data_IF_360007456998
#
_entry.id   IF_360007456998
#
_cell.length_a   1.000
_cell.length_b   1.000
_cell.length_c   1.000
_cell.angle_alpha   90.00
_cell.angle_beta   90.00
_cell.angle_gamma   90.00
#
_symmetry.space_group_name_H-M   'P 1'
#
loop_
_entity.id
_entity.type
_entity.pdbx_description
1 polymer ?
#
# COMPACT_ATOMS: atom_id res chain seq x y z
N UNK A 1 52.28 -16.11 27.92
CA UNK A 1 51.11 -14.79 28.62
C UNK A 1 50.10 -14.44 27.63
N UNK A 2 49.07 -15.99 27.54
CA UNK A 2 48.08 -14.98 26.57
C UNK A 2 47.35 -13.97 26.43
N UNK A 3 47.16 -13.13 26.10
CA UNK A 3 46.36 -11.72 25.72
C UNK A 3 44.87 -12.49 25.38
N UNK A 4 43.71 -12.65 25.86
CA UNK A 4 42.71 -12.85 25.65
C UNK A 4 41.94 -11.95 24.81
N UNK A 5 42.18 -11.61 23.55
CA UNK A 5 41.18 -10.55 23.01
C UNK A 5 39.78 -10.43 23.08
N UNK A 6 39.49 -9.86 24.12
CA UNK A 6 37.99 -9.37 24.17
C UNK A 6 37.43 -8.96 22.86
N UNK A 7 36.44 -10.29 22.39
CA UNK A 7 35.63 -9.46 20.88
C UNK A 7 34.55 -8.91 21.87
N UNK A 8 34.81 -7.36 22.09
CA UNK A 8 33.39 -6.09 22.05
C UNK A 8 33.03 -6.45 20.92
N UNK A 9 31.78 -7.53 21.17
CA UNK A 9 30.67 -7.45 20.23
C UNK A 9 29.76 -5.64 20.38
N UNK A 10 30.07 -4.78 19.20
CA UNK A 10 29.49 -3.63 19.43
C UNK A 10 27.87 -4.24 19.29
N UNK A 11 27.09 -3.86 20.31
CA UNK A 11 25.50 -3.81 19.94
C UNK A 11 24.92 -2.80 19.28
N UNK A 12 24.82 -3.08 17.85
CA UNK A 12 25.01 -2.03 16.54
C UNK A 12 23.27 -2.26 16.51
N UNK A 13 22.93 -0.97 17.48
CA UNK A 13 21.57 -0.83 18.03
C UNK A 13 20.57 -0.60 16.40
N UNK A 14 20.22 -1.79 16.03
CA UNK A 14 19.62 -1.86 14.77
C UNK A 14 18.18 -1.23 14.78
N UNK A 15 18.50 0.00 13.93
CA UNK A 15 17.04 0.67 13.76
C UNK A 15 16.60 0.58 12.23
N UNK A 16 15.57 0.74 12.70
CA UNK A 16 14.44 0.52 10.67
C UNK A 16 13.23 1.93 11.18
N UNK A 17 13.86 2.62 9.75
CA UNK A 17 12.52 3.77 10.04
C UNK A 17 11.27 2.79 9.21
N UNK A 18 10.17 3.24 9.46
CA UNK A 18 8.83 2.06 9.04
C UNK A 18 8.17 3.89 8.24
N UNK A 19 7.39 3.78 7.11
CA UNK A 19 6.71 4.97 7.11
C UNK A 19 4.80 3.32 6.53
N UNK A 20 4.27 3.54 6.72
CA UNK A 20 3.08 3.56 6.67
C UNK A 20 1.85 4.60 6.21
N UNK A 21 0.62 4.33 5.77
CA UNK A 21 -0.81 5.40 5.08
C UNK A 21 -1.63 4.80 6.03
N UNK A 22 -2.55 5.82 6.75
CA UNK A 22 -3.51 5.41 7.70
C UNK A 22 -4.77 5.45 6.43
N UNK A 23 -5.34 4.18 6.59
CA UNK A 23 -6.38 3.88 5.98
C UNK A 23 -7.52 4.63 6.18
N UNK A 24 -7.59 4.84 7.29
CA UNK A 24 -8.42 6.05 7.82
C UNK A 24 -9.13 7.30 8.04
N UNK A 25 -7.67 8.02 7.67
CA UNK A 25 -7.50 9.25 7.29
C UNK A 25 -6.44 9.97 6.34
N UNK A 26 -6.20 9.18 5.62
CA UNK A 26 -4.69 8.98 4.45
C UNK A 26 -3.78 9.46 4.53
N UNK A 27 -2.81 9.82 5.92
CA UNK A 27 -1.98 10.98 6.62
C UNK A 27 -0.69 9.53 6.40
N UNK A 28 0.19 9.73 5.74
CA UNK A 28 1.05 9.11 6.11
C UNK A 28 1.91 9.23 7.50
N UNK A 29 2.19 8.62 8.10
CA UNK A 29 3.12 8.12 8.85
C UNK A 29 4.64 7.72 8.94
N UNK A 30 5.76 7.82 10.00
CA UNK A 30 6.63 7.18 9.60
C UNK A 30 7.04 7.36 11.49
N UNK A 31 7.79 5.78 11.54
CA UNK A 31 8.13 5.82 13.10
C UNK A 31 10.02 4.74 12.78
N UNK A 32 10.65 4.99 14.04
CA UNK A 32 11.30 4.35 14.30
C UNK A 32 10.98 3.06 15.12
N UNK A 33 11.89 1.56 14.37
CA UNK A 33 11.85 0.48 15.21
C UNK A 33 13.54 -0.07 15.49
N UNK A 34 13.55 -0.73 16.49
CA UNK A 34 14.38 -1.10 17.08
C UNK A 34 14.25 -2.75 17.49
N UNK A 35 14.86 -3.38 17.60
CA UNK A 35 14.79 -5.13 17.95
C UNK A 35 14.05 -5.32 19.31
N UNK A 36 14.43 -4.00 20.05
CA UNK A 36 13.71 -4.35 21.17
C UNK A 36 12.04 -3.98 21.44
N UNK A 37 11.60 -3.36 20.49
CA UNK A 37 10.43 -3.15 20.17
C UNK A 37 9.49 -4.40 20.40
N UNK A 38 10.35 -6.13 19.43
CA UNK A 38 9.65 -7.14 19.61
C UNK A 38 9.78 -7.98 20.71
N UNK A 39 10.99 -7.60 21.52
CA UNK A 39 11.40 -7.77 22.53
C UNK A 39 10.30 -8.47 23.68
N UNK A 40 10.18 -9.50 24.07
CA UNK A 40 8.63 -9.61 25.11
C UNK A 40 7.53 -9.59 24.76
N UNK A 41 7.32 -9.31 23.48
CA UNK A 41 5.74 -8.92 23.04
C UNK A 41 6.06 -10.09 21.27
N UNK A 42 4.65 -10.67 21.24
CA UNK A 42 4.16 -11.10 19.91
C UNK A 42 3.75 -10.69 18.53
N UNK A 43 3.38 -9.26 19.01
CA UNK A 43 2.75 -8.48 18.12
C UNK A 43 3.39 -7.07 18.25
N UNK A 44 4.07 -6.28 17.03
CA UNK A 44 3.85 -4.77 17.55
C UNK A 44 2.92 -4.23 16.53
N UNK A 45 2.16 -2.93 16.72
CA UNK A 45 1.50 -2.29 16.06
C UNK A 45 1.61 -0.91 15.74
N UNK A 46 1.40 -0.43 14.72
CA UNK A 46 1.90 1.20 14.33
C UNK A 46 0.23 1.99 14.22
N UNK A 47 0.61 2.47 15.09
CA UNK A 47 -0.92 3.42 15.28
C UNK A 47 -0.57 4.46 14.36
N UNK A 48 -1.81 5.36 13.55
CA UNK A 48 -2.24 6.39 13.37
C UNK A 48 -1.83 7.51 14.63
N UNK A 49 -0.47 8.82 14.54
CA UNK A 49 -0.21 9.60 15.16
C UNK A 49 -1.26 10.94 15.05
N UNK A 50 -2.08 11.02 14.14
CA UNK A 50 -2.82 12.00 13.92
C UNK A 50 -3.83 11.97 14.75
N UNK A 51 -3.86 13.30 15.13
CA UNK A 51 -5.15 13.46 16.42
C UNK A 51 -6.29 13.55 15.53
N UNK A 52 -7.20 12.69 16.93
CA UNK A 52 -8.57 12.04 16.18
C UNK A 52 -8.77 10.73 16.10
N UNK A 53 -7.14 10.18 15.12
CA UNK A 53 -7.72 8.70 14.19
C UNK A 53 -7.20 7.91 15.43
N UNK A 54 -5.74 8.02 15.78
CA UNK A 54 -5.44 6.78 16.46
C UNK A 54 -5.90 5.15 15.88
N UNK A 55 -6.37 5.19 15.00
CA UNK A 55 -5.59 3.53 14.28
C UNK A 55 -4.76 2.87 14.51
N UNK A 56 -5.22 1.56 14.15
CA UNK A 56 -4.00 0.64 13.86
C UNK A 56 -4.04 0.23 12.40
N UNK A 57 -2.79 1.04 11.53
CA UNK A 57 -2.44 1.00 10.19
C UNK A 57 -2.19 -0.37 9.84
N UNK A 58 -0.84 -1.00 11.26
CA UNK A 58 -0.22 -1.74 10.38
C UNK A 58 -0.13 -3.04 11.97
N UNK A 59 -0.20 -4.12 11.42
CA UNK A 59 0.42 -4.91 13.06
C UNK A 59 1.72 -5.84 12.46
N UNK A 60 2.84 -5.95 12.96
CA UNK A 60 4.21 -6.38 12.86
C UNK A 60 3.89 -8.05 13.39
N UNK A 61 3.76 -9.21 13.21
CA UNK A 61 3.51 -10.38 14.10
C UNK A 61 5.14 -10.88 14.05
N UNK A 62 5.96 -11.02 15.30
CA UNK A 62 6.83 -11.69 15.41
C UNK A 62 6.81 -13.44 15.28
N UNK A 63 7.11 -14.53 14.26
CA UNK A 63 6.79 -15.82 14.21
C UNK A 63 8.42 -16.53 13.62
N UNK A 64 8.71 -17.05 14.46
CA UNK A 64 10.40 -18.00 14.40
C UNK A 64 11.26 -16.89 13.83
N UNK A 65 11.77 -17.47 12.88
CA UNK A 65 12.69 -16.02 12.15
C UNK A 65 12.06 -15.00 11.25
N UNK A 66 11.00 -15.15 10.95
CA UNK A 66 10.22 -14.29 10.26
C UNK A 66 9.14 -13.03 10.94
N UNK A 67 8.51 -11.94 10.29
CA UNK A 67 7.71 -10.91 10.42
C UNK A 67 6.44 -11.01 9.67
N UNK A 68 5.71 -11.39 9.98
CA UNK A 68 4.38 -11.35 9.62
C UNK A 68 3.77 -9.37 9.42
N UNK A 69 3.63 -9.22 7.99
CA UNK A 69 3.43 -7.68 8.40
C UNK A 69 1.33 -8.03 7.79
N UNK A 70 0.50 -7.39 8.61
CA UNK A 70 -0.86 -7.12 8.38
C UNK A 70 -1.20 -5.80 8.04
N UNK A 71 -1.62 -5.45 7.24
CA UNK A 71 -1.39 -3.77 6.32
C UNK A 71 -2.91 -3.40 6.57
N UNK A 72 -3.61 -2.77 6.93
CA UNK A 72 -4.80 -1.81 6.44
C UNK A 72 -4.41 -1.01 5.56
N UNK A 73 -4.80 -1.41 4.15
CA UNK A 73 -4.67 -0.37 3.16
C UNK A 73 -5.57 0.30 2.79
N UNK A 74 -5.07 1.59 2.41
CA UNK A 74 -5.66 2.92 2.27
C UNK A 74 -6.29 2.95 1.14
N UNK A 75 -5.70 2.48 0.10
CA UNK A 75 -5.94 2.05 -1.55
C UNK A 75 -7.49 1.19 -2.02
N UNK A 76 -7.46 0.16 -1.49
CA UNK A 76 -8.47 -1.10 -1.71
C UNK A 76 -9.32 -0.90 -0.46
N UNK A 77 -8.91 -1.15 1.14
CA UNK A 77 -9.95 -0.96 2.52
C UNK A 77 -9.60 -2.28 2.96
N UNK A 78 -9.00 -3.14 2.20
CA UNK A 78 -8.75 -4.88 2.46
C UNK A 78 -7.67 -4.28 3.04
N UNK A 79 -7.07 -5.59 4.24
CA UNK A 79 -6.19 -5.88 5.30
C UNK A 79 -4.95 -6.74 3.99
N UNK A 80 -4.38 -6.76 3.77
CA UNK A 80 -2.90 -6.86 3.09
C UNK A 80 -1.82 -7.72 4.12
N UNK A 81 -1.67 -9.37 3.89
CA UNK A 81 -0.76 -9.64 4.50
C UNK A 81 0.59 -9.97 3.91
N UNK A 82 1.54 -10.00 4.31
CA UNK A 82 2.96 -9.87 3.62
C UNK A 82 4.17 -10.75 4.81
N UNK A 83 5.05 -11.22 4.56
CA UNK A 83 6.06 -12.34 5.14
C UNK A 83 7.15 -11.90 4.57
N UNK A 84 8.03 -11.80 5.04
CA UNK A 84 9.86 -11.71 5.49
C UNK A 84 10.32 -11.79 6.30
N UNK A 85 11.46 -12.63 6.28
CA UNK A 85 12.83 -13.28 7.16
C UNK A 85 13.03 -11.89 8.01
N UNK A 86 13.57 -11.80 9.37
CA UNK A 86 13.86 -11.15 10.19
C UNK A 86 15.61 -9.84 9.51
N UNK A 87 16.28 -11.19 8.50
CA UNK A 87 17.50 -11.27 8.23
C UNK A 87 17.33 -9.91 7.14
N UNK A 88 16.00 -10.26 5.99
CA UNK A 88 15.70 -9.40 5.06
C UNK A 88 14.82 -7.58 5.67
N UNK A 89 14.32 -7.92 6.38
CA UNK A 89 13.80 -7.13 7.52
C UNK A 89 14.72 -5.64 8.01
N UNK A 90 15.75 -6.36 8.62
CA UNK A 90 16.91 -5.29 9.12
C UNK A 90 17.96 -5.59 8.55
N UNK A 91 18.47 -6.03 7.45
CA UNK A 91 19.42 -5.90 6.37
C UNK A 91 19.11 -5.01 5.09
N UNK A 92 18.21 -5.37 4.67
CA UNK A 92 17.82 -4.83 3.23
C UNK A 92 17.76 -3.32 3.44
N UNK A 93 18.31 -2.29 2.30
CA UNK A 93 18.31 -1.10 2.45
C UNK A 93 17.05 -0.23 2.52
N UNK A 94 16.47 -0.70 1.49
CA UNK A 94 14.62 -0.27 1.57
C UNK A 94 13.86 -1.72 1.13
N UNK A 95 12.66 -1.86 2.02
CA UNK A 95 11.53 -3.18 1.77
C UNK A 95 10.49 -2.17 1.64
N UNK A 96 9.85 -2.29 0.56
CA UNK A 96 8.45 -1.90 0.29
C UNK A 96 7.32 -3.36 0.42
N UNK A 97 6.43 -2.89 0.40
CA UNK A 97 4.84 -3.57 0.13
C UNK A 97 3.63 -2.69 -0.42
N UNK A 98 3.51 -3.53 -1.90
CA UNK A 98 2.22 -2.77 -2.92
C UNK A 98 1.09 -3.58 -2.27
N UNK A 99 0.13 -2.40 -2.65
CA UNK A 99 -1.59 -2.86 -2.87
C UNK A 99 -1.57 -3.78 -3.92
N UNK A 100 -1.77 -4.89 -3.97
CA UNK A 100 -1.74 -5.73 -5.05
C UNK A 100 -2.81 -5.89 -5.83
N UNK A 101 -3.86 -4.97 -5.68
CA UNK A 101 -5.21 -4.26 -6.37
C UNK A 101 -4.39 -3.50 -7.49
N UNK A 102 -3.73 -1.80 -6.36
CA UNK A 102 -3.31 -0.97 -7.43
C UNK A 102 -1.91 -0.89 -7.24
N UNK A 103 -1.16 -1.97 -7.25
CA UNK A 103 0.30 -1.97 -7.59
C UNK A 103 0.94 -0.52 -7.11
N UNK A 104 0.62 0.46 -6.11
CA UNK A 104 0.86 1.28 -5.09
C UNK A 104 1.48 0.83 -4.06
N UNK A 105 2.45 1.66 -3.66
CA UNK A 105 3.20 0.87 -2.57
C UNK A 105 2.65 1.70 -1.33
N UNK A 106 1.92 0.85 -0.38
CA UNK A 106 1.27 1.24 1.10
C UNK A 106 2.29 1.37 2.03
N UNK A 107 3.57 0.11 2.29
CA UNK A 107 4.44 0.35 3.34
C UNK A 107 5.54 0.42 2.59
N UNK A 108 6.44 0.97 3.41
CA UNK A 108 8.14 1.00 3.60
C UNK A 108 8.76 0.71 4.45
N UNK A 109 9.77 -0.36 4.68
CA UNK A 109 10.82 -0.10 5.50
C UNK A 109 12.35 0.09 5.76
N UNK A 110 13.21 0.53 6.09
CA UNK A 110 14.72 0.97 5.31
C UNK A 110 15.36 1.89 5.97
N UNK A 111 16.76 2.42 5.51
CA UNK A 111 17.50 3.15 5.87
C UNK A 111 16.98 4.48 6.17
N UNK A 112 16.83 5.55 7.16
CA UNK A 112 16.08 7.13 7.02
C UNK A 112 15.91 7.46 6.05
N UNK A 113 17.41 7.86 5.18
CA UNK A 113 17.54 8.72 3.96
C UNK A 113 16.17 7.76 2.83
N UNK A 114 16.63 6.72 2.77
CA UNK A 114 15.86 6.09 1.69
C UNK A 114 14.49 5.74 1.78
N UNK A 115 13.90 6.07 2.92
CA UNK A 115 12.65 5.82 3.47
C UNK A 115 11.69 7.42 3.02
N UNK A 116 12.82 8.19 3.66
CA UNK A 116 12.15 9.72 3.65
C UNK A 116 12.39 10.24 2.07
N UNK A 117 13.47 9.64 1.33
CA UNK A 117 13.16 10.03 -0.16
C UNK A 117 11.50 9.23 -0.99
N UNK A 118 11.85 8.14 -0.44
CA UNK A 118 10.15 7.62 -1.29
C UNK A 118 9.04 7.88 -0.55
N UNK A 119 8.82 8.56 0.85
CA UNK A 119 8.23 9.24 1.59
C UNK A 119 7.70 10.88 0.42
N UNK A 120 8.47 11.49 0.50
CA UNK A 120 8.81 13.01 -0.59
C UNK A 120 8.20 12.34 -1.92
N UNK A 121 8.97 11.15 -2.47
CA UNK A 121 8.28 10.78 -4.15
C UNK A 121 6.48 10.45 -4.00
N UNK A 122 6.67 9.78 -2.58
CA UNK A 122 4.88 9.10 -2.71
C UNK A 122 4.09 10.96 -2.49
N UNK A 123 4.62 11.60 -1.32
CA UNK A 123 3.66 12.54 -0.78
C UNK A 123 3.43 13.73 -2.18
N UNK A 124 4.57 13.91 -2.80
CA UNK A 124 4.49 14.36 -4.20
C UNK A 124 3.70 14.02 -5.64
N UNK A 125 3.38 12.73 -5.63
CA UNK A 125 2.74 11.41 -6.60
C UNK A 125 0.79 11.79 -5.36
N UNK A 126 1.32 11.71 -4.73
CA UNK A 126 -0.19 11.64 -3.48
C UNK A 126 -0.64 13.09 -3.84
N UNK A 127 0.13 14.35 -3.80
CA UNK A 127 -0.29 15.78 -3.80
C UNK A 127 -0.11 16.28 -5.12
N UNK A 128 0.02 15.65 -6.32
CA UNK A 128 0.01 15.77 -7.74
C UNK A 128 -1.39 15.25 -8.03
N UNK A 129 -1.57 13.88 -7.59
CA UNK A 129 -3.11 13.34 -7.57
C UNK A 129 -4.08 14.29 -6.95
N UNK A 130 -3.53 14.47 -5.64
CA UNK A 130 -4.80 15.99 -4.71
C UNK A 130 -4.97 17.00 -5.76
N UNK A 131 -3.65 17.89 -6.13
CA UNK A 131 -3.62 19.45 -6.71
C UNK A 131 -4.37 19.08 -7.62
N UNK A 132 -4.15 17.86 -8.60
CA UNK A 132 -5.28 17.94 -9.74
C UNK A 132 -6.88 17.78 -9.89
N UNK A 133 -6.82 17.81 -8.47
CA UNK A 133 -8.65 17.83 -7.76
C UNK A 133 -8.49 18.88 -7.24
N UNK A 134 -8.15 20.13 -7.43
CA UNK A 134 -8.27 21.17 -6.52
C UNK A 134 -8.40 22.07 -7.00
N UNK A 135 -8.82 21.91 -8.51
CA UNK A 135 -9.60 23.23 -9.19
C UNK A 135 -11.45 23.29 -8.90
N UNK A 136 -11.80 23.87 -7.90
CA UNK A 136 -12.61 24.31 -7.74
C UNK A 136 -14.12 23.88 -7.95
N UNK A 137 -14.61 21.96 -7.64
CA UNK A 137 -15.81 21.58 -7.07
C UNK A 137 -15.29 20.35 -6.66
N UNK A 138 -14.27 20.17 -5.86
CA UNK A 138 -14.10 18.29 -5.73
C UNK A 138 -13.59 17.89 -3.92
N UNK A 139 -15.00 18.06 -3.67
CA UNK A 139 -15.16 16.81 -2.55
C UNK A 139 -15.44 15.34 -3.17
N UNK A 140 -15.13 15.38 -4.19
CA UNK A 140 -15.54 13.89 -5.11
C UNK A 140 -14.73 13.04 -5.30
N UNK A 141 -13.23 13.56 -4.47
CA UNK A 141 -12.07 13.14 -5.47
C UNK A 141 -11.72 11.37 -4.65
N UNK A 142 -11.13 11.61 -3.68
CA UNK A 142 -10.45 10.40 -2.87
C UNK A 142 -11.63 8.85 -3.11
N UNK A 143 -12.92 9.16 -1.86
CA UNK A 143 -13.85 8.42 -1.40
C UNK A 143 -14.67 7.88 -2.64
N UNK A 144 -14.81 8.74 -3.98
CA UNK A 144 -15.05 8.41 -5.32
C UNK A 144 -13.89 7.06 -5.81
N UNK A 145 -12.85 7.70 -6.20
CA UNK A 145 -11.82 6.53 -6.61
C UNK A 145 -12.33 5.51 -5.65
N UNK A 146 -11.71 5.43 -4.74
CA UNK A 146 -12.01 4.46 -3.48
C UNK A 146 -12.82 3.10 -3.87
N UNK A 147 -14.10 4.11 -3.85
CA UNK A 147 -15.69 3.35 -3.75
C UNK A 147 -15.94 2.80 -5.43
N UNK A 148 -15.12 3.09 -6.35
CA UNK A 148 -15.18 2.34 -7.61
C UNK A 148 -14.04 1.55 -8.01
N UNK A 149 -12.49 1.24 -7.02
CA UNK A 149 -12.13 0.37 -7.21
C UNK A 149 -12.33 -0.39 -6.55
N UNK A 150 -13.33 -0.49 -5.76
CA UNK A 150 -14.44 -1.67 -4.67
C UNK A 150 -15.54 -2.30 -5.69
N UNK A 151 -16.08 -1.45 -6.51
CA UNK A 151 -16.62 -2.04 -7.19
C UNK A 151 -16.20 -2.58 -8.44
N UNK A 152 -15.27 -2.40 -8.97
CA UNK A 152 -13.89 -3.23 -9.77
C UNK A 152 -13.35 -4.77 -9.29
N UNK A 153 -13.24 -4.41 -8.35
CA UNK A 153 -12.58 -5.32 -7.03
C UNK A 153 -13.90 -6.71 -7.07
N UNK A 154 -14.75 -6.17 -6.50
CA UNK A 154 -16.08 -6.98 -6.44
C UNK A 154 -16.56 -7.59 -7.65
N UNK A 155 -16.31 -6.74 -9.11
CA UNK A 155 -16.70 -7.60 -10.37
C UNK A 155 -15.08 -8.24 -10.87
N UNK A 156 -14.14 -8.24 -10.29
CA UNK A 156 -13.02 -9.28 -10.67
C UNK A 156 -13.28 -10.08 -10.03
N UNK A 157 -13.53 -10.22 -8.83
CA UNK A 157 -13.70 -11.56 -7.70
C UNK A 157 -14.87 -12.25 -8.15
N UNK A 158 -15.96 -12.17 -9.16
CA UNK A 158 -17.05 -12.71 -9.27
C UNK A 158 -16.63 -13.14 -10.86
N UNK A 159 -15.24 -12.84 -11.22
CA UNK A 159 -15.02 -13.32 -12.99
C UNK A 159 -15.80 -12.55 -14.16
N UNK A 160 -16.51 -11.02 -13.47
CA UNK A 160 -17.30 -10.46 -14.17
C UNK A 160 -16.54 -9.03 -15.03
N UNK A 161 -15.10 -8.99 -15.08
CA UNK A 161 -14.60 -8.21 -15.61
C UNK A 161 -13.22 -9.18 -16.73
N UNK A 162 -13.74 -9.09 -18.20
CA UNK A 162 -13.41 -9.51 -19.17
C UNK A 162 -12.43 -8.97 -20.28
N UNK A 163 -11.51 -9.33 -20.94
CA UNK A 163 -11.41 -9.03 -22.12
C UNK A 163 -11.89 -9.24 -23.73
N UNK A 164 -12.14 -8.63 -24.61
CA UNK A 164 -12.82 -9.37 -25.55
C UNK A 164 -11.76 -10.46 -26.37
N UNK A 165 -10.77 -10.42 -25.78
CA UNK A 165 -9.75 -11.61 -26.16
C UNK A 165 -10.35 -13.01 -25.68
N UNK A 166 -11.07 -12.84 -24.82
CA UNK A 166 -11.34 -14.12 -23.46
C UNK A 166 -10.59 -14.01 -22.56
N UNK A 167 -9.68 -13.01 -22.45
CA UNK A 167 -8.70 -12.90 -21.08
C UNK A 167 -9.58 -12.38 -19.78
N UNK A 168 -9.10 -13.09 -18.65
CA UNK A 168 -9.49 -12.25 -17.25
C UNK A 168 -8.52 -11.94 -16.79
N UNK A 169 -7.45 -11.95 -16.88
CA UNK A 169 -5.83 -11.43 -16.92
C UNK A 169 -6.09 -9.58 -17.17
N UNK A 170 -6.81 -8.74 -16.23
CA UNK A 170 -6.60 -7.33 -16.53
C UNK A 170 -6.21 -6.81 -15.10
N UNK A 171 -4.92 -5.96 -15.54
CA UNK A 171 -4.06 -5.41 -14.47
C UNK A 171 -5.24 -3.75 -14.55
N UNK A 172 -5.17 -3.12 -13.20
CA UNK A 172 -5.27 -2.13 -13.27
C UNK A 172 -4.91 -0.94 -12.66
N UNK A 173 -4.31 -0.27 -13.34
CA UNK A 173 -3.38 1.54 -13.26
C UNK A 173 -4.33 2.96 -13.13
N UNK A 174 -4.05 3.56 -12.24
CA UNK A 174 -4.48 4.93 -12.17
C UNK A 174 -3.15 6.06 -12.57
N UNK A 175 -4.08 6.68 -13.61
CA UNK A 175 -3.44 7.54 -14.56
C UNK A 175 -4.18 8.66 -14.60
N UNK A 176 -3.72 9.91 -14.20
CA UNK A 176 -4.15 11.13 -13.95
C UNK A 176 -5.51 11.42 -13.22
N UNK A 177 -5.74 10.89 -12.60
CA UNK A 177 -7.23 10.26 -11.84
C UNK A 177 -8.09 9.22 -12.40
N UNK A 178 -7.67 9.06 -13.34
CA UNK A 178 -8.53 8.26 -13.72
C UNK A 178 -8.20 6.01 -13.56
N UNK A 179 -8.98 5.39 -13.49
CA UNK A 179 -8.75 4.46 -13.48
C UNK A 179 -8.31 3.38 -14.67
N UNK A 180 -7.74 2.97 -15.07
CA UNK A 180 -7.03 1.99 -16.29
C UNK A 180 -7.35 0.74 -16.30
N UNK A 181 -8.19 0.18 -16.92
CA UNK A 181 -7.95 -1.52 -17.09
C UNK A 181 -7.19 -1.74 -18.30
N UNK A 182 -6.11 -2.47 -17.89
CA UNK A 182 -5.47 -3.12 -19.26
C UNK A 182 -5.79 -4.61 -19.27
N UNK A 183 -5.61 -5.46 -20.19
CA UNK A 183 -5.74 -6.81 -20.60
C UNK A 183 -4.17 -7.15 -20.55
N UNK A 184 -4.19 -7.93 -20.14
CA UNK A 184 -1.95 -8.28 -19.61
C UNK A 184 -2.12 -9.31 -21.48
N UNK A 185 -2.98 -9.70 -21.37
CA UNK A 185 -2.77 -10.67 -23.12
C UNK A 185 -2.64 -10.09 -24.29
N UNK A 186 -3.52 -9.33 -24.44
CA UNK A 186 -3.87 -8.39 -25.93
C UNK A 186 -3.32 -6.90 -25.67
N UNK A 187 -2.94 -6.23 -24.32
CA UNK A 187 -2.42 -4.96 -24.70
C UNK A 187 -3.61 -3.98 -24.69
N UNK A 188 -4.71 -3.82 -24.77
CA UNK A 188 -6.25 -3.28 -24.97
C UNK A 188 -5.98 -2.59 -23.74
N UNK A 189 -6.73 -1.30 -23.67
CA UNK A 189 -7.36 -0.91 -22.27
C UNK A 189 -8.29 -0.33 -22.31
N UNK A 190 -8.78 0.22 -21.06
CA UNK A 190 -9.95 0.79 -20.95
C UNK A 190 -10.31 1.89 -19.99
N UNK A 191 -10.32 3.07 -20.39
CA UNK A 191 -10.42 3.77 -18.82
C UNK A 191 -11.87 3.83 -18.57
N UNK A 192 -11.87 3.97 -17.39
CA UNK A 192 -12.93 3.99 -16.18
C UNK A 192 -12.86 5.65 -15.67
N UNK A 193 -13.72 7.10 -16.20
CA UNK A 193 -13.93 7.88 -15.30
C UNK A 193 -14.49 7.72 -13.62
N UNK A 194 -13.54 8.44 -13.41
CA UNK A 194 -13.90 8.88 -11.70
C UNK A 194 -15.31 9.76 -11.63
N UNK A 195 -16.44 9.28 -11.58
CA UNK A 195 -17.72 10.00 -11.82
C UNK A 195 -18.54 9.45 -10.82
N UNK A 196 -19.19 9.89 -10.20
CA UNK A 196 -20.47 9.93 -9.34
C UNK A 196 -21.06 8.80 -10.44
N UNK A 197 -21.49 9.18 -11.48
CA UNK A 197 -22.44 8.50 -12.63
C UNK A 197 -21.50 7.25 -12.93
N UNK A 198 -20.19 7.09 -13.10
CA UNK A 198 -19.93 5.93 -13.18
C UNK A 198 -19.75 4.72 -12.03
N UNK A 199 -19.61 5.80 -10.90
CA UNK A 199 -19.79 4.42 -9.84
C UNK A 199 -21.61 4.36 -9.53
N UNK A 200 -22.57 4.61 -10.26
CA UNK A 200 -23.67 4.56 -9.80
C UNK A 200 -23.75 3.48 -11.21
N UNK A 201 -23.05 3.52 -12.26
CA UNK A 201 -23.06 2.34 -13.69
C UNK A 201 -21.95 1.24 -12.99
N UNK A 202 -21.22 1.24 -12.52
CA UNK A 202 -20.36 -0.17 -12.07
C UNK A 202 -21.41 -1.02 -10.72
N UNK A 203 -22.03 0.05 -9.76
CA UNK A 203 -23.22 -0.51 -8.91
C UNK A 203 -23.74 -1.31 -9.38
N UNK A 204 -24.58 -1.10 -10.92
CA UNK A 204 -25.57 -1.83 -11.44
C UNK A 204 -24.77 -2.55 -12.70
N UNK A 205 -23.28 -2.36 -12.79
CA UNK A 205 -22.88 -3.18 -13.96
C UNK A 205 -22.95 -4.51 -13.53
N UNK A 206 -23.19 -5.72 -14.93
CA UNK A 206 -23.52 -7.46 -14.37
C UNK A 206 -21.92 -7.70 -14.96
N UNK A 207 -21.46 -7.37 -15.68
CA UNK A 207 -20.24 -6.93 -16.42
C UNK A 207 -19.28 -6.13 -17.07
N UNK A 208 -18.08 -6.04 -16.95
CA UNK A 208 -17.11 -5.32 -17.59
C UNK A 208 -16.71 -6.32 -18.88
N UNK A 209 -16.40 -5.54 -20.20
CA UNK A 209 -15.52 -5.59 -21.10
C UNK A 209 -15.11 -4.54 -22.18
N UNK A 210 -13.74 -5.49 -21.66
CA UNK A 210 -12.04 -4.53 -22.21
C UNK A 210 -12.22 -4.90 -23.85
N UNK A 211 -11.92 -3.62 -24.62
CA UNK A 211 -11.65 -3.59 -25.88
C UNK A 211 -13.12 -3.74 -26.96
N UNK A 212 -14.15 -3.88 -26.59
CA UNK A 212 -15.45 -3.58 -27.04
C UNK A 212 -15.53 -1.90 -27.92
#
# INVERSE_FOLDING_TARGET
MGGKDLNFRVLVDLKRIVAYICAFCSNMSSKSLSIFNFSGKDKVQLICPTHGCHETCVTIAEKHDKYKFDIECPICGDNHSYTTTKENFWNKPLLTYKCPVAGIDVFFAGEKDLVENMLNENTDMFSDILDEFDDDDSDISFNLIYSIIECLHALQESHNISCACGSEDIELNIINGNIILTCLQCKKSKAIETTEETLTRLLNAKAIIIGK
#
